data_IF_601486162977
#
_entry.id   IF_601486162977
#
_cell.length_a   1.000
_cell.length_b   1.000
_cell.length_c   1.000
_cell.angle_alpha   90.00
_cell.angle_beta   90.00
_cell.angle_gamma   90.00
#
_symmetry.space_group_name_H-M   'P 1'
#
loop_
_entity.id
_entity.type
_entity.pdbx_description
1 polymer ?
#
# COMPACT_ATOMS: atom_id res chain seq x y z
N UNK A 1 -41.24 -15.68 -19.77
CA UNK A 1 -40.73 -15.00 -19.14
C UNK A 1 -39.38 -14.62 -20.23
N UNK A 2 -39.63 -13.36 -20.94
CA UNK A 2 -38.68 -13.04 -21.87
C UNK A 2 -36.92 -12.91 -21.99
N UNK A 3 -36.79 -13.05 -23.29
CA UNK A 3 -35.12 -13.42 -23.05
C UNK A 3 -34.42 -11.82 -22.20
N UNK A 4 -34.97 -10.69 -22.86
CA UNK A 4 -34.37 -9.70 -21.92
C UNK A 4 -34.48 -9.58 -20.37
N UNK A 5 -35.30 -9.99 -19.75
CA UNK A 5 -35.77 -10.53 -18.07
C UNK A 5 -35.33 -11.26 -18.28
N UNK A 6 -34.69 -12.58 -18.65
CA UNK A 6 -33.49 -13.58 -18.60
C UNK A 6 -32.06 -12.98 -18.35
N UNK A 7 -31.70 -12.24 -19.29
CA UNK A 7 -30.30 -11.84 -19.08
C UNK A 7 -30.19 -10.72 -18.51
N UNK A 8 -30.98 -10.01 -18.21
CA UNK A 8 -31.34 -8.86 -16.59
C UNK A 8 -30.72 -9.36 -15.68
N UNK A 9 -31.34 -10.02 -15.60
CA UNK A 9 -31.11 -11.34 -13.90
C UNK A 9 -29.68 -11.80 -14.28
N UNK A 10 -29.30 -12.39 -15.29
CA UNK A 10 -27.76 -12.73 -15.57
C UNK A 10 -26.83 -11.83 -15.23
N UNK A 11 -27.17 -10.56 -15.80
CA UNK A 11 -26.10 -9.28 -15.50
C UNK A 11 -26.59 -9.13 -14.11
N UNK A 12 -27.22 -8.96 -13.20
CA UNK A 12 -27.58 -8.35 -11.79
C UNK A 12 -26.73 -9.88 -10.80
N UNK A 13 -27.02 -10.83 -11.18
CA UNK A 13 -26.29 -12.09 -10.66
C UNK A 13 -24.78 -11.60 -10.35
N UNK A 14 -24.43 -11.42 -12.08
CA UNK A 14 -22.42 -12.00 -11.46
C UNK A 14 -22.55 -10.25 -11.35
N UNK A 15 -23.06 -9.56 -11.73
CA UNK A 15 -22.27 -8.28 -10.68
C UNK A 15 -22.50 -8.37 -8.94
N UNK A 16 -23.19 -8.81 -8.68
CA UNK A 16 -23.45 -9.14 -7.19
C UNK A 16 -22.43 -10.00 -6.79
N UNK A 17 -22.00 -10.92 -7.43
CA UNK A 17 -21.24 -12.05 -7.31
C UNK A 17 -19.59 -11.22 -7.31
N UNK A 18 -19.41 -10.35 -8.08
CA UNK A 18 -17.92 -9.50 -8.48
C UNK A 18 -17.99 -8.86 -6.91
N UNK A 19 -18.91 -8.01 -6.54
CA UNK A 19 -18.85 -7.21 -5.42
C UNK A 19 -19.53 -7.91 -4.11
N UNK A 20 -19.50 -9.15 -3.85
CA UNK A 20 -19.31 -10.10 -2.77
C UNK A 20 -17.59 -10.78 -3.06
N UNK A 21 -17.05 -10.87 -3.62
CA UNK A 21 -15.71 -11.30 -4.48
C UNK A 21 -14.52 -10.71 -3.38
N UNK A 22 -15.23 -9.13 -4.01
CA UNK A 22 -14.57 -8.07 -3.78
C UNK A 22 -14.28 -7.38 -2.16
N UNK A 23 -15.52 -7.61 -1.70
CA UNK A 23 -16.00 -7.23 -0.35
C UNK A 23 -15.29 -8.40 0.39
N UNK A 24 -14.98 -9.86 0.27
CA UNK A 24 -14.52 -10.84 0.81
C UNK A 24 -12.83 -10.67 1.06
N UNK A 25 -12.75 -10.62 -0.25
CA UNK A 25 -11.03 -10.55 -0.22
C UNK A 25 -10.85 -8.60 0.49
N UNK A 26 -11.44 -7.81 0.64
CA UNK A 26 -11.35 -6.41 1.20
C UNK A 26 -11.11 -7.02 2.77
N UNK A 27 -11.90 -7.50 2.81
CA UNK A 27 -12.15 -8.47 4.64
C UNK A 27 -11.14 -8.86 5.13
N UNK A 28 -10.68 -9.72 4.34
CA UNK A 28 -9.71 -11.14 4.37
C UNK A 28 -8.13 -9.95 4.62
N UNK A 29 -8.15 -9.37 3.34
CA UNK A 29 -6.88 -8.45 3.50
C UNK A 29 -6.58 -7.12 4.77
N UNK A 30 -7.87 -6.74 5.56
CA UNK A 30 -7.91 -6.26 6.51
C UNK A 30 -7.43 -6.91 8.16
N UNK A 31 -8.00 -8.08 7.97
CA UNK A 31 -7.74 -9.18 8.95
C UNK A 31 -6.10 -9.58 8.99
N UNK A 32 -5.63 -9.80 7.72
CA UNK A 32 -4.31 -10.19 7.64
C UNK A 32 -3.16 -8.91 7.96
N UNK A 33 -3.89 -7.55 7.70
CA UNK A 33 -3.26 -6.78 8.36
C UNK A 33 -3.09 -6.20 9.49
N UNK A 34 -4.51 -6.45 10.28
CA UNK A 34 -4.45 -6.50 11.49
C UNK A 34 -3.60 -7.41 12.41
N UNK A 35 -3.14 -8.44 11.84
CA UNK A 35 -2.62 -9.30 12.42
C UNK A 35 -0.98 -9.39 12.24
N UNK A 36 -0.81 -8.64 11.49
CA UNK A 36 0.92 -8.62 10.88
C UNK A 36 0.86 -7.07 11.83
N UNK A 37 0.40 -6.29 12.05
CA UNK A 37 0.57 -5.28 12.44
C UNK A 37 1.35 -5.14 13.97
N UNK A 38 0.79 -6.00 14.65
CA UNK A 38 0.91 -7.04 15.97
C UNK A 38 2.61 -7.24 16.08
N UNK A 39 3.28 -7.51 15.22
CA UNK A 39 4.37 -8.11 14.90
C UNK A 39 5.71 -7.48 13.89
N UNK A 40 5.10 -6.51 13.26
CA UNK A 40 5.34 -5.53 12.08
C UNK A 40 6.78 -4.73 12.87
N UNK A 41 7.81 -4.81 12.88
CA UNK A 41 9.31 -3.92 13.70
C UNK A 41 8.91 -2.82 12.70
N UNK A 42 9.65 -1.30 12.91
CA UNK A 42 9.83 -0.25 12.16
C UNK A 42 11.09 -0.92 11.21
N UNK A 43 11.96 -1.75 11.87
CA UNK A 43 13.11 -1.81 10.54
C UNK A 43 13.19 -2.50 9.42
N UNK A 44 12.24 -3.40 9.19
CA UNK A 44 11.15 -4.10 8.39
C UNK A 44 10.19 -2.87 7.55
N UNK A 45 9.83 -2.00 8.48
CA UNK A 45 9.18 -0.55 7.09
C UNK A 45 10.41 0.21 6.34
N UNK A 46 11.45 0.26 7.61
CA UNK A 46 12.33 1.27 6.72
C UNK A 46 13.64 0.12 5.76
N UNK A 47 13.08 -0.49 5.60
CA UNK A 47 13.80 -1.88 4.46
C UNK A 47 12.84 -1.78 3.50
N UNK A 48 11.63 -2.23 3.66
CA UNK A 48 10.54 -2.04 3.00
C UNK A 48 10.60 -0.72 1.95
N UNK A 49 10.27 0.18 2.68
CA UNK A 49 10.52 1.86 1.71
C UNK A 49 11.47 2.13 1.08
N UNK A 50 12.98 1.79 1.42
CA UNK A 50 14.21 2.12 0.81
C UNK A 50 14.28 0.88 0.12
N UNK A 51 13.70 -0.83 0.02
CA UNK A 51 13.62 -1.32 -0.83
C UNK A 51 12.64 -0.88 -2.35
N UNK A 52 11.94 -0.73 -2.16
CA UNK A 52 10.57 -0.02 -2.61
C UNK A 52 11.26 1.17 -3.51
N UNK A 53 11.55 2.01 -3.09
CA UNK A 53 12.34 3.72 -3.62
C UNK A 53 13.46 3.02 -4.46
N UNK A 54 13.98 2.37 -4.30
CA UNK A 54 15.20 1.61 -5.14
C UNK A 54 15.43 0.92 -6.26
N UNK A 55 13.57 0.39 -6.25
CA UNK A 55 13.15 -0.59 -7.32
C UNK A 55 13.10 0.01 -8.79
N UNK A 56 14.09 -1.05 -9.50
CA UNK A 56 14.33 -0.29 -11.05
C UNK A 56 13.31 -0.48 -11.84
N UNK A 57 12.31 -1.12 -11.62
CA UNK A 57 10.83 -1.42 -12.20
C UNK A 57 9.92 -0.36 -12.27
N UNK A 58 9.90 0.69 -10.54
CA UNK A 58 8.82 1.63 -10.11
C UNK A 58 8.53 2.78 -10.56
N UNK A 59 8.01 2.86 -12.16
CA UNK A 59 8.10 4.26 -13.28
C UNK A 59 7.56 5.35 -11.99
N UNK A 60 6.60 5.46 -11.11
CA UNK A 60 5.88 6.47 -10.48
C UNK A 60 6.85 7.05 -9.64
N UNK A 61 7.83 6.45 -9.17
CA UNK A 61 9.03 6.56 -8.06
C UNK A 61 10.24 7.17 -9.00
N UNK A 62 10.70 6.44 -9.69
CA UNK A 62 11.62 6.40 -10.56
C UNK A 62 12.25 7.05 -11.87
N UNK A 63 11.21 8.77 -11.70
CA UNK A 63 11.96 9.19 -12.91
C UNK A 63 13.02 9.47 -12.48
N UNK A 64 13.89 9.10 -11.23
CA UNK A 64 15.01 10.15 -10.79
C UNK A 64 15.24 8.26 -9.48
N UNK A 65 16.66 7.45 -10.33
CA UNK A 65 17.11 6.30 -9.91
C UNK A 65 17.94 6.55 -8.59
N UNK A 66 17.06 6.83 -7.44
CA UNK A 66 17.13 6.55 -6.22
C UNK A 66 18.39 5.59 -6.03
N UNK A 67 19.27 5.84 -4.70
CA UNK A 67 20.28 5.12 -4.09
C UNK A 67 19.85 4.79 -2.92
N UNK A 68 19.97 3.67 -1.99
CA UNK A 68 19.81 3.79 -0.53
C UNK A 68 20.11 5.28 0.03
N UNK A 69 21.23 5.95 -0.19
CA UNK A 69 21.88 7.16 0.70
C UNK A 69 20.91 8.34 0.44
N UNK A 70 20.67 7.98 -0.58
CA UNK A 70 19.39 9.27 -1.44
C UNK A 70 18.01 9.33 -0.21
N UNK A 71 17.82 8.16 0.48
CA UNK A 71 16.41 8.21 1.30
C UNK A 71 16.41 8.43 2.33
N UNK A 72 15.85 8.87 3.36
CA UNK A 72 16.02 9.38 4.74
C UNK A 72 14.62 8.65 5.46
N UNK A 73 14.86 7.53 5.76
CA UNK A 73 13.43 7.50 6.60
C UNK A 73 13.55 7.91 8.11
N UNK A 74 12.64 8.56 8.64
CA UNK A 74 12.23 8.83 9.88
C UNK A 74 11.47 7.75 10.86
N UNK A 75 12.61 6.73 11.07
CA UNK A 75 13.06 5.85 12.32
C UNK A 75 11.66 5.85 12.96
N UNK A 76 12.01 7.24 14.10
CA UNK A 76 11.17 7.13 15.13
C UNK A 76 10.23 7.82 15.39
N UNK A 77 9.83 8.60 13.67
CA UNK A 77 8.54 8.97 13.61
C UNK A 77 7.45 8.04 12.96
N UNK A 78 8.23 6.70 12.79
CA UNK A 78 7.34 5.64 11.98
C UNK A 78 6.29 5.35 13.27
N UNK A 79 4.76 5.29 12.39
CA UNK A 79 3.36 5.47 12.97
C UNK A 79 2.78 3.96 12.55
N UNK A 80 2.68 2.65 13.23
CA UNK A 80 2.48 1.70 13.39
C UNK A 80 0.89 1.67 13.74
N UNK A 81 -0.22 1.44 12.84
CA UNK A 81 -1.59 1.77 13.05
C UNK A 81 -2.20 0.21 13.07
N UNK A 82 -3.46 0.22 13.12
CA UNK A 82 -4.02 -0.91 13.45
C UNK A 82 -4.35 -1.92 12.35
N UNK A 83 -4.07 -1.40 11.19
CA UNK A 83 -4.21 -2.05 9.76
C UNK A 83 -2.75 -1.54 8.68
N UNK A 84 -2.37 -0.42 9.20
CA UNK A 84 -1.43 0.01 8.09
C UNK A 84 -0.08 0.76 8.65
N UNK A 85 0.87 1.22 7.67
CA UNK A 85 2.08 1.82 8.45
C UNK A 85 2.05 3.34 7.98
N UNK A 86 2.12 4.27 8.69
CA UNK A 86 2.37 5.99 7.83
C UNK A 86 4.17 6.02 8.00
N UNK A 87 5.24 5.65 7.37
CA UNK A 87 6.29 6.33 7.46
C UNK A 87 6.79 7.35 7.07
N UNK A 88 7.50 8.33 7.57
CA UNK A 88 7.89 9.73 7.15
C UNK A 88 9.38 9.45 6.55
N UNK A 89 9.73 10.37 5.10
CA UNK A 89 11.02 9.78 4.85
C UNK A 89 11.11 11.20 4.16
N UNK A 90 12.65 11.87 3.73
CA UNK A 90 12.92 12.42 3.00
C UNK A 90 13.59 11.72 2.04
N UNK A 91 13.92 12.54 0.72
CA UNK A 91 14.85 11.99 -0.05
C UNK A 91 15.84 13.51 -0.10
N UNK A 92 16.98 13.12 0.31
CA UNK A 92 18.59 13.79 0.58
C UNK A 92 18.73 15.02 -0.20
N UNK A 93 18.35 14.99 -1.58
CA UNK A 93 18.30 16.31 -2.46
C UNK A 93 17.31 17.24 -2.08
N UNK A 94 16.24 16.99 -1.61
CA UNK A 94 14.76 17.96 -1.31
C UNK A 94 14.77 17.45 0.61
N UNK A 95 15.45 18.28 1.66
CA UNK A 95 15.58 18.27 2.63
C UNK A 95 14.37 18.67 3.18
N UNK A 96 14.32 20.05 2.64
CA UNK A 96 12.80 20.71 3.11
C UNK A 96 11.09 19.74 3.00
N UNK A 97 11.21 18.90 1.91
CA UNK A 97 9.96 18.14 1.59
C UNK A 97 10.05 16.83 2.41
N UNK A 98 8.93 17.47 2.95
CA UNK A 98 8.36 15.97 3.83
C UNK A 98 7.70 15.05 2.61
N UNK A 99 8.20 13.69 2.99
CA UNK A 99 7.11 12.28 1.78
C UNK A 99 6.72 11.63 3.20
N UNK A 100 5.76 10.89 2.91
CA UNK A 100 5.06 9.94 3.41
C UNK A 100 4.57 8.55 2.49
N UNK A 101 5.74 7.26 3.51
CA UNK A 101 4.99 5.74 2.46
C UNK A 101 4.07 5.57 3.37
N UNK A 102 2.93 5.10 3.01
CA UNK A 102 1.56 4.35 3.53
C UNK A 102 1.99 2.71 2.92
N UNK A 103 1.59 1.87 3.83
CA UNK A 103 1.79 0.48 3.49
C UNK A 103 0.77 -0.36 4.27
N UNK A 104 0.43 -1.38 3.84
CA UNK A 104 -0.66 -2.04 4.45
C UNK A 104 0.29 -3.12 5.18
N UNK A 105 0.31 -3.36 6.53
CA UNK A 105 1.27 -4.50 7.45
C UNK A 105 1.74 -5.92 6.61
N UNK A 106 0.19 -5.94 5.99
CA UNK A 106 0.75 -7.86 5.64
C UNK A 106 1.12 -7.58 4.02
N UNK A 107 1.35 -6.81 3.54
CA UNK A 107 2.08 -6.28 1.93
C UNK A 107 2.63 -4.97 1.99
N UNK A 108 4.20 -5.29 2.69
CA UNK A 108 5.15 -4.11 2.43
C UNK A 108 5.40 -3.59 1.16
N UNK A 109 5.26 -4.82 0.08
CA UNK A 109 5.75 -4.33 -1.33
C UNK A 109 4.77 -3.30 -1.98
N UNK A 110 3.19 -3.02 -0.96
CA UNK A 110 2.39 -2.11 -1.93
C UNK A 110 2.01 -0.74 -1.10
N UNK A 111 3.44 0.04 -1.52
CA UNK A 111 3.31 1.26 -1.05
C UNK A 111 2.97 2.28 -1.65
N UNK A 112 2.19 2.76 -1.28
CA UNK A 112 1.94 4.69 -1.59
C UNK A 112 2.34 5.20 -0.98
N UNK A 113 2.32 6.57 -2.10
CA UNK A 113 3.16 7.99 -1.34
C UNK A 113 2.47 8.85 -1.47
N UNK A 114 2.75 9.81 -0.48
CA UNK A 114 1.96 10.88 -0.18
C UNK A 114 2.87 12.01 -0.08
N UNK A 115 2.93 13.27 -0.66
CA UNK A 115 3.74 15.02 -0.02
C UNK A 115 2.62 15.70 0.56
N UNK A 116 3.79 16.45 1.56
CA UNK A 116 2.90 17.86 2.07
C UNK A 116 3.12 18.93 0.73
#
# INVERSE_FOLDING_TARGET
MNLVAKMGIGVAAFTALIVADYYIGNMIGYQADVKACKTLTRAEVVDAVVADMTRPDKRSVNRRHFSPSDIVVETEAIQIGPSDVLAPFRIASEPERQQFAMLPCSALESIEYASE
#
